data_IF_556595278808
#
_entry.id   IF_556595278808
#
_cell.length_a   1.000
_cell.length_b   1.000
_cell.length_c   1.000
_cell.angle_alpha   90.00
_cell.angle_beta   90.00
_cell.angle_gamma   90.00
#
_symmetry.space_group_name_H-M   'P 1'
#
loop_
_entity.id
_entity.type
_entity.pdbx_description
1 polymer ?
#
# COMPACT_ATOMS: atom_id res chain seq x y z
N UNK A 1 -1.07 -10.64 15.61
CA UNK A 1 -0.25 -9.24 15.85
C UNK A 1 1.14 -9.75 14.98
N UNK A 2 0.90 -10.13 13.79
CA UNK A 2 1.75 -10.05 12.77
C UNK A 2 2.13 -8.80 11.58
N UNK A 3 0.53 -8.01 11.83
CA UNK A 3 0.37 -6.92 11.12
C UNK A 3 1.10 -5.41 11.48
N UNK A 4 1.62 -4.96 12.12
CA UNK A 4 2.71 -4.59 12.83
C UNK A 4 3.71 -4.50 12.17
N UNK A 5 4.52 -5.52 12.23
CA UNK A 5 5.93 -5.69 11.91
C UNK A 5 5.90 -5.77 10.11
N UNK A 6 4.69 -6.38 9.96
CA UNK A 6 4.64 -6.51 8.41
C UNK A 6 4.41 -5.22 7.41
N UNK A 7 3.55 -4.50 8.30
CA UNK A 7 3.09 -3.03 7.38
C UNK A 7 4.64 -2.12 7.53
N UNK A 8 5.11 -2.18 9.22
CA UNK A 8 6.67 -1.11 9.02
C UNK A 8 7.28 -1.95 8.40
N UNK A 9 7.64 -3.19 7.90
CA UNK A 9 8.77 -3.57 6.57
C UNK A 9 8.33 -3.23 5.56
N UNK A 10 7.02 -3.51 5.32
CA UNK A 10 6.48 -2.61 3.57
C UNK A 10 6.82 -0.95 4.14
N UNK A 11 6.47 -0.55 4.25
CA UNK A 11 6.73 0.94 4.53
C UNK A 11 8.15 1.45 4.36
N UNK A 12 9.21 0.35 5.48
CA UNK A 12 11.01 0.48 4.96
C UNK A 12 11.32 0.45 3.53
N UNK A 13 10.49 -0.88 2.98
CA UNK A 13 10.87 -1.68 1.48
C UNK A 13 11.03 -0.11 0.61
N UNK A 14 9.41 0.28 0.82
CA UNK A 14 9.13 1.55 0.17
C UNK A 14 10.36 3.02 0.42
N UNK A 15 10.21 3.01 1.33
CA UNK A 15 11.07 3.81 1.56
C UNK A 15 12.61 4.06 0.78
N UNK A 16 13.18 2.56 0.86
CA UNK A 16 14.45 1.89 0.64
C UNK A 16 14.43 2.06 -1.34
N UNK A 17 13.14 1.63 -2.18
CA UNK A 17 13.02 1.83 -3.14
C UNK A 17 12.79 3.24 -3.47
N UNK A 18 12.07 4.05 -2.83
CA UNK A 18 12.05 6.01 -3.46
C UNK A 18 13.45 5.99 -3.28
N UNK A 19 14.30 5.59 -2.26
CA UNK A 19 15.75 6.75 -1.99
C UNK A 19 16.19 6.08 -3.41
N UNK A 20 16.46 4.92 -3.80
CA UNK A 20 16.90 4.56 -5.42
C UNK A 20 16.26 5.13 -6.36
N UNK A 21 15.19 4.77 -6.36
CA UNK A 21 14.79 5.16 -8.15
C UNK A 21 13.62 6.60 -7.90
N UNK A 22 13.72 7.42 -6.72
CA UNK A 22 13.08 8.09 -6.84
C UNK A 22 11.84 8.70 -7.67
N UNK A 23 11.14 7.81 -7.91
CA UNK A 23 9.69 8.28 -8.68
C UNK A 23 8.43 8.87 -7.95
N UNK A 24 7.86 9.74 -8.80
CA UNK A 24 6.58 10.12 -7.91
C UNK A 24 5.22 8.97 -7.53
N UNK A 25 5.34 7.91 -8.09
CA UNK A 25 4.78 6.75 -7.44
C UNK A 25 5.28 6.21 -6.44
N UNK A 26 6.86 6.23 -6.06
CA UNK A 26 7.33 5.25 -4.35
C UNK A 26 7.04 6.77 -3.85
N UNK A 27 6.57 7.87 -3.78
CA UNK A 27 6.60 8.60 -3.06
C UNK A 27 5.33 8.43 -2.45
N UNK A 28 3.78 8.47 -3.20
CA UNK A 28 2.50 8.28 -2.94
C UNK A 28 2.59 6.72 -2.43
N UNK A 29 2.95 5.65 -2.96
CA UNK A 29 2.88 4.27 -1.90
C UNK A 29 3.62 4.41 -0.58
N UNK A 30 4.82 4.82 -0.50
CA UNK A 30 5.20 5.30 0.80
C UNK A 30 4.62 5.71 1.66
N UNK A 31 4.03 7.28 1.42
CA UNK A 31 2.73 7.55 2.22
C UNK A 31 1.56 6.75 2.42
N UNK A 32 1.24 6.05 1.55
CA UNK A 32 -0.17 5.12 1.99
C UNK A 32 0.69 3.92 2.70
N UNK A 33 1.37 3.13 2.37
CA UNK A 33 1.95 2.49 3.42
C UNK A 33 2.15 2.98 5.17
N UNK A 34 3.25 4.01 4.90
CA UNK A 34 2.86 5.01 6.20
C UNK A 34 1.32 5.40 7.06
N UNK A 35 0.32 5.67 6.54
CA UNK A 35 -0.93 5.36 6.81
C UNK A 35 -1.11 4.21 7.18
N UNK A 36 -0.96 2.90 6.64
CA UNK A 36 -1.81 1.53 7.17
C UNK A 36 -0.52 1.23 8.74
N UNK A 37 0.09 1.91 8.46
CA UNK A 37 1.23 1.50 9.55
C UNK A 37 0.92 1.97 10.91
N UNK A 38 0.82 3.66 10.80
CA UNK A 38 -0.01 3.91 11.60
C UNK A 38 -1.32 3.94 12.57
N UNK A 39 -1.96 2.99 11.16
CA UNK A 39 -3.50 2.31 11.67
C UNK A 39 -3.31 1.51 12.55
N UNK A 40 -2.45 0.38 12.67
CA UNK A 40 -1.73 -0.53 13.20
C UNK A 40 -1.22 -0.22 14.50
N UNK A 41 -0.84 1.13 14.79
CA UNK A 41 -0.26 1.18 16.07
C UNK A 41 -1.22 1.30 16.64
N UNK A 42 -2.44 1.53 16.58
CA UNK A 42 -4.08 1.39 17.55
C UNK A 42 -4.40 3.25 18.16
N UNK A 43 -3.18 4.13 18.04
CA UNK A 43 -3.52 5.47 18.35
C UNK A 43 -4.53 5.92 18.40
N UNK A 44 -5.32 6.82 19.56
CA UNK A 44 -6.80 7.52 19.31
C UNK A 44 -6.62 8.56 17.93
N UNK A 45 -7.26 8.23 16.86
CA UNK A 45 -7.76 8.67 15.97
C UNK A 45 -7.11 8.21 14.87
N UNK A 46 -6.38 7.08 14.91
CA UNK A 46 -5.51 6.05 13.68
C UNK A 46 -6.62 5.97 12.65
N UNK A 47 -7.66 5.49 12.70
CA UNK A 47 -8.89 4.80 12.12
C UNK A 47 -9.21 5.80 10.84
N UNK A 48 -9.22 7.30 11.17
CA UNK A 48 -10.20 8.67 10.79
C UNK A 48 -8.63 9.09 9.81
N UNK A 49 -7.28 9.36 10.62
CA UNK A 49 -6.07 9.52 9.86
C UNK A 49 -5.96 8.41 8.66
N UNK A 50 -6.17 7.36 8.39
CA UNK A 50 -6.10 6.48 7.75
C UNK A 50 -6.73 6.93 6.32
N UNK A 51 -8.59 6.85 6.77
CA UNK A 51 -9.33 7.39 5.87
C UNK A 51 -8.82 8.63 5.14
N UNK A 52 -8.82 9.43 5.92
CA UNK A 52 -7.64 11.01 5.61
C UNK A 52 -6.82 10.78 4.66
N UNK A 53 -5.80 10.02 4.78
CA UNK A 53 -4.77 9.65 4.36
C UNK A 53 -5.08 8.78 3.11
N UNK A 54 -6.22 8.15 2.77
CA UNK A 54 -6.83 7.36 1.78
C UNK A 54 -7.17 8.64 0.72
N UNK A 55 -8.10 9.69 1.00
CA UNK A 55 -8.61 10.62 0.14
C UNK A 55 -7.38 11.56 -0.29
N UNK A 56 -6.12 11.59 0.49
CA UNK A 56 -5.23 12.33 -0.18
C UNK A 56 -4.16 11.51 -1.33
N UNK A 57 -4.13 10.46 -0.97
CA UNK A 57 -3.69 9.92 -1.66
C UNK A 57 -4.06 9.27 -2.96
N UNK A 58 -5.75 9.36 -3.07
CA UNK A 58 -6.32 8.91 -4.07
C UNK A 58 -6.42 11.01 -5.04
N UNK A 59 -6.23 11.58 -4.30
CA UNK A 59 -6.61 13.21 -5.01
C UNK A 59 -5.20 13.34 -5.61
N UNK A 60 -3.99 12.90 -4.64
CA UNK A 60 -2.85 13.05 -5.15
C UNK A 60 -2.18 11.95 -6.28
N UNK A 61 -2.66 11.32 -6.82
CA UNK A 61 -2.46 9.93 -7.53
C UNK A 61 -3.33 10.82 -8.23
N UNK A 62 -4.46 11.11 -8.88
CA UNK A 62 -5.24 11.85 -10.26
C UNK A 62 -4.63 13.03 -10.26
N UNK A 63 -3.86 13.87 -9.75
CA UNK A 63 -3.14 15.21 -10.25
C UNK A 63 -1.92 14.43 -10.38
N UNK A 64 -0.93 13.65 -10.09
CA UNK A 64 0.10 13.28 -11.05
C UNK A 64 -0.14 11.78 -11.66
N UNK A 65 -1.37 11.54 -12.17
CA UNK A 65 -1.41 10.63 -12.60
C UNK A 65 -0.78 10.70 -14.20
N UNK A 66 -0.49 11.66 -14.89
CA UNK A 66 1.04 11.56 -16.17
C UNK A 66 2.18 11.08 -15.36
N UNK A 67 2.58 11.35 -13.97
CA UNK A 67 3.77 11.48 -13.86
C UNK A 67 4.21 9.66 -13.13
N UNK A 68 2.80 9.08 -12.68
CA UNK A 68 2.78 7.93 -12.18
C UNK A 68 2.84 6.46 -13.23
N UNK A 69 1.85 7.33 -14.23
CA UNK A 69 1.37 6.65 -15.42
C UNK A 69 2.58 5.54 -16.14
N UNK A 70 4.15 5.24 -15.82
CA UNK A 70 4.90 4.63 -16.43
C UNK A 70 5.05 3.34 -15.50
N UNK A 71 4.83 3.56 -13.88
CA UNK A 71 5.01 2.59 -13.58
C UNK A 71 3.67 1.70 -13.22
N UNK A 72 2.16 2.63 -13.45
CA UNK A 72 1.12 1.97 -13.79
C UNK A 72 0.94 1.29 -15.07
N UNK A 73 1.41 1.58 -15.75
CA UNK A 73 1.60 0.36 -17.07
C UNK A 73 2.32 -0.91 -16.69
N UNK A 74 2.91 -0.59 -15.87
CA UNK A 74 3.65 -2.23 -15.94
C UNK A 74 2.48 -3.30 -15.05
N UNK A 75 2.18 -4.03 -15.82
CA UNK A 75 0.91 -5.10 -15.69
C UNK A 75 1.11 -5.78 -14.34
N UNK A 76 2.40 -5.89 -14.15
CA UNK A 76 2.95 -6.99 -12.47
C UNK A 76 2.54 -6.09 -11.11
N UNK A 77 3.15 -4.83 -11.44
CA UNK A 77 3.07 -3.97 -10.69
C UNK A 77 1.43 -3.45 -10.25
N UNK A 78 0.70 -3.16 -11.23
CA UNK A 78 -0.23 -3.00 -11.57
C UNK A 78 -1.71 -3.96 -10.62
N UNK A 79 -1.29 -5.40 -11.02
CA UNK A 79 -1.67 -6.73 -10.58
C UNK A 79 -1.42 -6.98 -9.02
N UNK A 80 -0.30 -6.82 -8.42
CA UNK A 80 -0.04 -6.38 -6.84
C UNK A 80 -0.96 -5.80 -6.60
N UNK A 81 -0.63 -4.33 -6.90
CA UNK A 81 -1.11 -3.27 -6.14
C UNK A 81 -3.11 -3.29 -6.37
N UNK A 82 -3.88 -3.69 -7.57
CA UNK A 82 -5.11 -3.69 -7.66
C UNK A 82 -5.44 -4.68 -6.51
N UNK A 83 -4.80 -6.51 -6.72
CA UNK A 83 -5.26 -7.46 -5.75
C UNK A 83 -4.82 -7.11 -4.25
N UNK A 84 -3.94 -6.05 -3.73
CA UNK A 84 -3.74 -5.59 -2.00
C UNK A 84 -4.94 -4.69 -2.02
N UNK A 85 -5.19 -4.28 -2.67
CA UNK A 85 -6.08 -2.93 -2.70
C UNK A 85 -7.60 -3.63 -2.30
N UNK A 86 -7.82 -4.56 -3.49
CA UNK A 86 -9.44 -5.78 -3.12
C UNK A 86 -9.39 -6.38 -1.73
N UNK A 87 -8.16 -7.10 -1.85
CA UNK A 87 -8.19 -7.56 -0.22
C UNK A 87 -8.23 -6.82 1.21
N UNK A 88 -7.59 -5.48 0.97
CA UNK A 88 -7.84 -4.37 2.15
C UNK A 88 -9.42 -4.06 2.10
N UNK A 89 -10.02 -3.66 0.84
CA UNK A 89 -11.24 -3.66 1.00
C UNK A 89 -12.20 -4.94 1.35
N UNK A 90 -11.58 -6.07 1.32
CA UNK A 90 -12.84 -7.63 1.65
C UNK A 90 -12.02 -7.61 3.21
N UNK A 91 -11.08 -7.36 3.50
CA UNK A 91 -10.26 -7.08 4.83
C UNK A 91 -10.84 -6.27 5.61
N UNK A 92 -11.57 -5.24 5.49
CA UNK A 92 -12.15 -4.28 6.09
C UNK A 92 -14.55 -4.44 5.74
N UNK A 93 -14.62 -4.82 4.84
CA UNK A 93 -15.92 -5.53 4.31
C UNK A 93 -16.14 -6.69 5.71
N UNK A 94 -14.94 -7.88 6.10
CA UNK A 94 -15.15 -8.61 6.82
C UNK A 94 -15.28 -7.81 7.78
N UNK A 95 -14.28 -6.75 8.30
CA UNK A 95 -13.94 -6.29 10.06
C UNK A 95 -15.77 -5.56 10.26
N UNK A 96 -16.37 -5.21 9.30
CA UNK A 96 -17.56 -4.31 9.19
C UNK A 96 -18.91 -5.15 9.53
N UNK A 97 -18.72 -7.05 9.79
CA UNK A 97 -19.60 -7.89 9.81
C UNK A 97 -20.23 -7.97 8.72
N UNK A 98 -19.69 -7.40 7.08
CA UNK A 98 -20.40 -7.91 6.19
C UNK A 98 -21.06 -9.42 5.80
N UNK A 99 -20.36 -10.29 6.73
CA UNK A 99 -20.94 -11.45 6.71
C UNK A 99 -22.00 -12.03 7.58
N UNK A 100 -22.51 -11.11 7.89
CA UNK A 100 -22.81 -11.42 9.12
C UNK A 100 -24.46 -12.41 8.94
N UNK A 101 -24.72 -12.41 7.74
CA UNK A 101 -25.70 -13.25 7.16
C UNK A 101 -25.63 -14.77 7.33
N UNK A 102 -24.13 -15.16 7.50
CA UNK A 102 -23.63 -16.88 7.40
C UNK A 102 -23.52 -17.41 8.91
N UNK A 103 -24.23 -18.18 9.45
CA UNK A 103 -24.44 -18.20 9.78
C UNK A 103 -23.17 -19.71 10.81
N UNK A 104 -22.86 -19.36 12.14
CA UNK A 104 -21.70 -19.50 12.56
C UNK A 104 -20.00 -18.65 12.07
N UNK A 105 -20.94 -17.29 11.72
CA UNK A 105 -19.39 -16.45 11.19
C UNK A 105 -18.61 -16.13 12.01
N UNK A 106 -19.06 -16.11 13.77
CA UNK A 106 -18.24 -15.53 14.87
C UNK A 106 -17.16 -16.46 14.95
N UNK A 107 -17.38 -18.16 14.65
CA UNK A 107 -16.06 -18.43 14.70
C UNK A 107 -14.95 -18.63 14.07
N UNK A 108 -14.86 -17.98 12.67
CA UNK A 108 -13.74 -17.56 11.95
C UNK A 108 -13.93 -16.07 11.37
N UNK A 109 -14.64 -15.09 12.06
CA UNK A 109 -14.97 -14.12 11.45
C UNK A 109 -13.35 -13.21 11.58
N UNK A 110 -12.77 -13.80 13.43
CA UNK A 110 -11.69 -12.68 13.69
C UNK A 110 -10.56 -13.61 12.57
N UNK A 111 -10.19 -14.66 12.87
CA UNK A 111 -9.57 -15.82 11.40
C UNK A 111 -9.44 -14.78 10.38
N UNK A 112 -10.63 -14.44 9.51
CA UNK A 112 -10.78 -14.07 8.45
C UNK A 112 -10.59 -12.44 8.00
N UNK A 113 -10.69 -11.70 9.43
CA UNK A 113 -10.58 -10.06 9.50
C UNK A 113 -8.79 -10.59 9.35
N UNK A 114 -8.38 -10.79 10.42
CA UNK A 114 -6.35 -11.11 10.50
C UNK A 114 -5.88 -11.68 9.59
N UNK A 115 -6.67 -12.73 9.07
CA UNK A 115 -5.87 -13.11 7.41
C UNK A 115 -5.78 -12.56 5.82
N UNK A 116 -7.07 -11.71 5.66
CA UNK A 116 -7.23 -10.72 5.12
C UNK A 116 -6.14 -9.74 5.11
N UNK A 117 -6.18 -9.39 6.28
CA UNK A 117 -5.72 -7.73 7.00
C UNK A 117 -4.09 -8.29 6.24
N UNK A 118 -3.33 -9.10 7.04
CA UNK A 118 -2.10 -9.82 6.97
C UNK A 118 -1.83 -10.04 5.50
N UNK A 119 -2.73 -10.58 4.38
CA UNK A 119 -2.49 -10.95 3.44
C UNK A 119 -2.20 -9.31 2.74
N UNK A 120 -3.27 -8.49 2.81
CA UNK A 120 -2.82 -6.87 2.19
C UNK A 120 -1.62 -6.44 2.04
N UNK A 121 -1.05 -6.56 3.82
CA UNK A 121 0.08 -6.20 3.77
C UNK A 121 1.42 -6.88 2.95
N UNK A 122 1.24 -7.79 3.18
CA UNK A 122 1.90 -9.32 2.17
C UNK A 122 2.24 -8.34 0.29
N UNK A 123 0.94 -8.49 -0.18
CA UNK A 123 0.60 -8.13 -1.37
C UNK A 123 1.45 -6.71 -1.58
N UNK A 124 1.47 -5.33 -0.76
CA UNK A 124 1.80 -4.37 -0.69
C UNK A 124 3.30 -4.34 -0.53
N UNK A 125 3.99 -5.43 0.38
CA UNK A 125 5.09 -5.68 0.32
C UNK A 125 5.60 -5.85 -1.10
N UNK A 126 4.69 -7.34 -1.49
CA UNK A 126 5.23 -7.44 -3.05
C UNK A 126 5.21 -6.39 -3.63
N UNK A 127 4.72 -5.69 -4.14
CA UNK A 127 4.28 -4.47 -4.58
C UNK A 127 5.36 -3.14 -4.87
N UNK A 128 5.87 -2.82 -3.25
CA UNK A 128 6.99 -2.53 -3.05
C UNK A 128 8.18 -2.41 -3.55
N UNK A 129 8.66 -4.25 -3.95
CA UNK A 129 9.63 -4.72 -4.12
C UNK A 129 9.44 -4.93 -5.76
N UNK A 130 8.47 -5.26 -6.21
CA UNK A 130 8.17 -5.43 -7.66
C UNK A 130 8.50 -4.35 -8.59
N UNK A 131 8.74 -3.14 -8.46
CA UNK A 131 9.17 -2.18 -9.33
C UNK A 131 10.18 -2.15 -9.79
N UNK A 132 10.22 -1.38 -10.85
CA UNK A 132 11.75 -1.75 -11.40
C UNK A 132 12.86 -0.76 -10.73
N UNK A 133 14.24 -1.67 -9.91
CA UNK A 133 15.32 -0.97 -9.31
C UNK A 133 16.20 -0.44 -10.44
N UNK A 134 15.84 0.41 -11.53
CA UNK A 134 16.54 1.42 -12.12
C UNK A 134 16.99 2.76 -11.68
N UNK A 135 18.40 3.01 -11.04
CA UNK A 135 18.68 4.38 -10.84
C UNK A 135 18.16 5.27 -11.58
N UNK A 136 17.92 6.43 -11.38
CA UNK A 136 17.92 7.62 -11.71
C UNK A 136 19.55 7.82 -12.12
N UNK A 137 20.07 7.65 -13.67
CA UNK A 137 21.54 7.83 -13.60
C UNK A 137 21.68 9.51 -13.28
N UNK A 138 22.44 9.69 -12.51
CA UNK A 138 22.33 11.41 -12.00
C UNK A 138 22.92 12.50 -13.19
N UNK A 139 22.19 13.13 -13.24
CA UNK A 139 22.00 14.00 -14.73
C UNK A 139 23.33 14.72 -14.94
N UNK A 140 24.38 13.78 -16.02
CA UNK A 140 24.94 14.11 -16.66
C UNK A 140 23.94 15.06 -17.67
N UNK A 141 25.06 16.68 -17.45
CA UNK A 141 24.61 17.74 -18.66
C UNK A 141 24.75 17.46 -19.80
N UNK A 142 23.60 17.47 -20.53
CA UNK A 142 24.18 17.29 -22.07
C UNK A 142 25.07 18.39 -22.56
N UNK A 143 25.91 19.14 -21.76
CA UNK A 143 26.95 20.18 -21.77
C UNK A 143 27.88 19.80 -22.14
N UNK A 144 28.63 18.15 -21.77
CA UNK A 144 30.05 17.95 -21.31
C UNK A 144 30.64 16.49 -22.49
N UNK A 145 30.20 17.02 -23.85
CA UNK A 145 30.17 15.71 -24.93
C UNK A 145 29.84 16.79 -25.71
#
# INVERSE_FOLDING_TARGET
MIAIPLAGLTWVACMIHLSYVKTPFFIILSYLTFAFFMREIHFPGAKAFCYVSLVVVFVWAWIWREKIQPELNDRKLMTWLFTAFVTYGWSQFVARKGLAFIPNELFFHEALEEGSENLGHILMLITSLSGTWTPMEGGGDPADS
#
